data_IF_919209253968
#
_entry.id   IF_919209253968
#
_cell.length_a   1.000
_cell.length_b   1.000
_cell.length_c   1.000
_cell.angle_alpha   90.00
_cell.angle_beta   90.00
_cell.angle_gamma   90.00
#
_symmetry.space_group_name_H-M   'P 1'
#
loop_
_entity.id
_entity.type
_entity.pdbx_description
1 polymer ?
#
# COMPACT_ATOMS: atom_id res chain seq x y z
N UNK A 1 -23.05 -25.45 6.20
CA UNK A 1 -22.48 -25.38 7.35
C UNK A 1 -20.96 -25.33 6.53
N UNK A 2 -20.28 -24.08 5.81
CA UNK A 2 -19.47 -24.23 5.45
C UNK A 2 -18.20 -23.02 6.21
N UNK A 3 -17.31 -24.22 6.80
CA UNK A 3 -16.21 -23.36 7.93
C UNK A 3 -15.73 -22.20 6.98
N UNK A 4 -16.33 -21.06 7.22
CA UNK A 4 -15.91 -19.70 6.77
C UNK A 4 -14.35 -19.64 7.42
N UNK A 5 -13.54 -19.37 6.62
CA UNK A 5 -12.20 -18.65 6.78
C UNK A 5 -12.39 -17.67 7.58
N UNK A 6 -11.95 -17.08 8.70
CA UNK A 6 -12.37 -15.94 9.42
C UNK A 6 -11.20 -15.26 8.79
N UNK A 7 -11.64 -14.17 7.69
CA UNK A 7 -10.17 -13.67 7.37
C UNK A 7 -9.11 -13.51 8.44
N UNK A 8 -7.67 -14.19 8.29
CA UNK A 8 -6.46 -13.50 9.13
C UNK A 8 -6.46 -12.07 9.40
N UNK A 9 -6.43 -11.51 10.76
CA UNK A 9 -6.47 -9.97 10.62
C UNK A 9 -5.45 -9.40 9.83
N UNK A 10 -4.87 -10.06 9.06
CA UNK A 10 -3.49 -9.91 8.51
C UNK A 10 -3.88 -9.94 6.89
N UNK A 11 -3.31 -9.31 5.98
CA UNK A 11 -3.48 -8.83 4.57
C UNK A 11 -2.31 -8.08 3.84
N UNK A 12 -2.18 -7.90 2.44
CA UNK A 12 -1.60 -7.38 1.86
C UNK A 12 -2.23 -6.39 0.52
N UNK A 13 -1.61 -4.80 -0.34
CA UNK A 13 -1.82 -4.43 -0.93
C UNK A 13 -0.69 -3.82 -1.74
N UNK A 14 -0.27 -4.27 -3.06
CA UNK A 14 0.10 -3.54 -3.40
C UNK A 14 1.17 -3.91 -4.97
N UNK A 15 2.40 -3.08 -4.87
CA UNK A 15 2.92 -3.81 -6.18
C UNK A 15 4.31 -4.70 -5.70
N UNK A 16 4.82 -5.80 -6.36
CA UNK A 16 5.71 -6.52 -6.25
C UNK A 16 6.83 -6.79 -7.87
N UNK A 17 8.27 -7.28 -7.57
CA UNK A 17 8.39 -7.41 -8.98
C UNK A 17 8.37 -8.40 -9.61
N UNK A 18 7.88 -9.08 -9.22
CA UNK A 18 7.69 -9.67 -10.04
C UNK A 18 6.13 -10.20 -10.93
N UNK A 19 5.26 -9.12 -10.74
CA UNK A 19 3.85 -9.02 -11.43
C UNK A 19 4.00 -7.79 -11.97
N UNK A 20 3.00 -7.82 -12.72
CA UNK A 20 2.73 -6.35 -13.28
C UNK A 20 1.39 -5.59 -12.99
N UNK A 21 0.59 -6.39 -12.52
CA UNK A 21 -0.31 -5.61 -11.97
C UNK A 21 -0.11 -5.77 -10.05
N UNK A 22 -1.23 -4.77 -9.92
CA UNK A 22 -1.60 -4.93 -8.21
C UNK A 22 -1.82 -6.60 -7.28
N UNK A 23 -1.22 -6.66 -6.51
CA UNK A 23 -1.28 -7.74 -5.72
C UNK A 23 -2.20 -7.41 -4.29
N UNK A 24 -2.92 -8.13 -3.69
CA UNK A 24 -3.35 -8.77 -2.49
C UNK A 24 -4.83 -9.27 -2.45
N UNK A 25 -4.72 -9.67 -0.97
CA UNK A 25 -5.33 -10.71 -0.22
C UNK A 25 -5.82 -10.13 1.04
N UNK A 26 -6.48 -10.86 1.64
CA UNK A 26 -7.17 -10.65 3.62
C UNK A 26 -7.37 -9.02 3.64
N UNK A 27 -7.42 -8.05 3.09
CA UNK A 27 -7.73 -6.80 3.27
C UNK A 27 -9.23 -6.78 2.66
N UNK A 28 -10.00 -5.74 3.52
CA UNK A 28 -11.14 -5.76 3.25
C UNK A 28 -11.21 -4.19 2.20
N UNK A 29 -12.27 -5.03 0.79
CA UNK A 29 -12.16 -3.92 -0.09
C UNK A 29 -12.24 -2.60 0.23
N UNK A 30 -13.17 -1.71 1.07
CA UNK A 30 -13.17 -0.60 1.61
C UNK A 30 -11.50 -0.30 1.79
N UNK A 31 -11.07 -0.44 2.48
CA UNK A 31 -9.63 -0.20 3.10
C UNK A 31 -8.65 -0.27 1.93
N UNK A 32 -8.42 -1.25 1.41
CA UNK A 32 -7.70 -1.05 -0.13
C UNK A 32 -8.01 0.10 -0.97
N UNK A 33 -8.93 0.39 -1.35
CA UNK A 33 -9.79 1.47 -1.92
C UNK A 33 -9.42 3.05 -1.13
N UNK A 34 -9.30 3.26 -0.10
CA UNK A 34 -9.03 4.40 0.73
C UNK A 34 -7.38 4.77 0.36
N UNK A 35 -6.83 3.31 1.05
CA UNK A 35 -5.44 3.36 1.05
C UNK A 35 -4.81 3.02 -0.23
N UNK A 36 -5.31 3.15 -1.31
CA UNK A 36 -4.64 3.13 -2.77
C UNK A 36 -4.81 4.36 -3.48
N UNK A 37 -5.98 5.17 -3.06
CA UNK A 37 -6.76 6.98 -3.73
C UNK A 37 -5.26 7.54 -2.71
N UNK A 38 -5.01 7.25 -1.95
CA UNK A 38 -3.88 8.11 -0.97
C UNK A 38 -2.28 7.91 -0.99
N UNK A 39 -2.41 6.39 -1.38
CA UNK A 39 -1.03 6.31 -1.71
C UNK A 39 -0.74 6.59 -3.05
N UNK A 40 -1.37 7.08 -3.65
CA UNK A 40 -1.34 7.08 -5.34
C UNK A 40 -1.28 9.16 -4.94
N UNK A 41 -1.77 9.34 -4.40
CA UNK A 41 -1.71 11.30 -4.07
C UNK A 41 -0.32 11.37 -3.50
N UNK A 42 -0.17 10.69 -2.34
CA UNK A 42 0.75 10.82 -1.66
C UNK A 42 2.08 10.85 -3.01
N UNK A 43 2.36 9.36 -3.64
CA UNK A 43 3.25 9.04 -4.95
C UNK A 43 3.29 10.81 -5.61
N UNK A 44 2.15 11.01 -6.30
CA UNK A 44 2.14 12.03 -7.08
C UNK A 44 2.71 13.59 -6.37
N UNK A 45 2.07 14.05 -5.35
CA UNK A 45 2.63 14.98 -4.71
C UNK A 45 4.14 15.08 -4.37
N UNK A 46 4.97 13.70 -4.23
CA UNK A 46 6.42 13.77 -3.81
C UNK A 46 6.68 13.01 -4.96
N UNK A 47 6.42 13.30 -6.23
CA UNK A 47 7.08 13.57 -7.26
C UNK A 47 7.17 14.73 -7.92
N UNK A 48 6.58 15.39 -7.88
CA UNK A 48 6.51 17.20 -8.07
C UNK A 48 7.08 17.95 -7.14
N UNK A 49 7.29 17.35 -5.71
CA UNK A 49 8.35 18.00 -4.75
C UNK A 49 9.55 17.68 -4.74
N UNK A 50 10.13 16.45 -5.27
CA UNK A 50 11.24 16.39 -4.84
C UNK A 50 11.67 16.21 -6.38
N UNK A 51 11.37 16.28 -7.53
CA UNK A 51 11.61 16.28 -9.33
C UNK A 51 12.33 14.94 -9.09
N UNK A 52 13.60 15.47 -10.17
CA UNK A 52 14.85 14.32 -10.88
C UNK A 52 15.15 13.58 -9.22
N UNK A 53 15.09 14.06 -7.91
CA UNK A 53 15.72 13.43 -6.97
C UNK A 53 14.56 12.29 -6.24
N UNK A 54 13.74 12.19 -6.82
CA UNK A 54 12.18 11.70 -6.84
C UNK A 54 12.97 9.84 -6.76
N UNK A 55 13.40 9.87 -7.60
CA UNK A 55 14.29 8.03 -7.67
C UNK A 55 14.62 7.48 -6.80
N UNK A 56 15.71 8.08 -6.24
CA UNK A 56 16.85 8.23 -5.56
C UNK A 56 16.49 8.04 -4.37
N UNK A 57 15.20 9.12 -3.56
CA UNK A 57 14.59 9.11 -2.26
C UNK A 57 13.72 7.84 -2.49
N UNK A 58 12.84 7.51 -3.50
CA UNK A 58 12.12 6.27 -3.46
C UNK A 58 13.00 5.02 -3.08
N UNK A 59 13.82 4.74 -3.76
CA UNK A 59 14.49 3.52 -3.26
C UNK A 59 15.28 3.29 -2.15
N UNK A 60 15.48 4.73 -1.30
CA UNK A 60 16.09 4.36 -0.05
C UNK A 60 15.27 4.65 0.51
N UNK A 61 14.05 4.78 0.54
CA UNK A 61 12.84 5.57 1.29
C UNK A 61 12.81 4.06 2.66
N UNK A 62 12.74 4.47 3.85
CA UNK A 62 12.68 3.61 4.78
C UNK A 62 11.26 2.40 4.92
N UNK A 63 11.11 1.90 5.72
CA UNK A 63 10.38 0.72 5.79
C UNK A 63 9.22 1.53 7.09
N UNK A 64 8.32 2.10 6.68
CA UNK A 64 7.43 2.44 7.52
C UNK A 64 6.63 1.41 8.20
N UNK A 65 6.31 1.68 9.79
CA UNK A 65 5.27 1.22 10.56
C UNK A 65 4.55 2.27 11.26
N UNK A 66 3.18 1.68 10.40
CA UNK A 66 2.08 2.70 10.86
C UNK A 66 0.62 2.09 12.11
N UNK A 67 0.07 3.24 12.36
CA UNK A 67 -1.47 2.89 12.89
C UNK A 67 -2.27 4.01 12.68
N UNK A 68 -3.18 3.14 11.61
CA UNK A 68 -4.92 3.81 11.03
C UNK A 68 -5.35 4.04 12.19
N UNK A 69 -6.26 5.19 12.95
CA UNK A 69 -7.19 4.81 14.02
C UNK A 69 -8.50 4.63 12.97
N UNK A 70 -9.64 4.08 13.56
CA UNK A 70 -11.13 3.14 13.23
C UNK A 70 -11.62 4.95 12.46
N UNK A 71 -12.47 4.57 10.97
CA UNK A 71 -12.63 5.46 10.22
C UNK A 71 -11.99 5.99 9.11
N UNK A 72 -10.39 5.87 9.01
CA UNK A 72 -9.58 6.36 7.99
C UNK A 72 -9.35 5.71 6.79
N UNK A 73 -9.61 4.34 6.84
CA UNK A 73 -9.51 3.50 6.11
C UNK A 73 -10.59 2.42 6.45
N UNK A 74 -11.48 2.40 6.94
CA UNK A 74 -12.69 1.96 6.86
C UNK A 74 -12.96 1.76 8.73
N UNK A 75 -13.84 0.90 9.11
CA UNK A 75 -14.52 0.51 10.21
C UNK A 75 -13.66 0.43 11.58
N UNK A 76 -12.86 -0.23 11.12
CA UNK A 76 -11.49 -1.01 11.92
C UNK A 76 -10.42 -0.29 12.07
N UNK A 77 -9.52 0.29 13.14
CA UNK A 77 -8.34 0.29 13.30
C UNK A 77 -7.45 -0.76 12.65
N UNK A 78 -6.38 0.07 12.02
CA UNK A 78 -4.86 -1.13 11.16
C UNK A 78 -4.03 -0.74 11.74
N UNK A 79 -3.20 -1.88 12.57
CA UNK A 79 -1.58 -2.08 12.31
C UNK A 79 -1.35 -2.35 11.12
N UNK A 80 0.09 -1.69 10.62
CA UNK A 80 0.37 -2.60 9.43
C UNK A 80 1.95 -1.87 9.15
N UNK A 81 2.53 -2.58 8.07
CA UNK A 81 4.07 -1.95 7.69
C UNK A 81 3.65 -1.72 6.25
N UNK A 82 4.31 -0.74 5.78
CA UNK A 82 4.69 -0.19 3.79
C UNK A 82 5.95 0.18 3.85
N UNK A 83 6.28 -0.01 2.83
CA UNK A 83 7.85 0.10 2.34
C UNK A 83 7.90 0.18 0.62
N UNK A 84 8.36 1.04 0.39
CA UNK A 84 9.03 1.14 -1.53
C UNK A 84 8.83 -0.21 -2.09
N UNK A 85 8.14 -0.04 -3.38
CA UNK A 85 8.24 -0.88 -3.91
C UNK A 85 7.85 -0.82 -5.53
N UNK A 86 8.06 -1.83 -6.44
CA UNK A 86 8.39 -1.45 -7.71
C UNK A 86 7.68 -2.69 -8.49
N UNK A 87 6.74 -2.60 -10.08
CA UNK A 87 6.13 -4.17 -10.51
C UNK A 87 7.41 -4.19 -11.35
N UNK A 88 7.13 -5.87 -12.18
CA UNK A 88 7.72 -5.75 -13.49
C UNK A 88 7.89 -5.27 -14.17
N UNK A 89 7.04 -4.12 -14.24
CA UNK A 89 7.22 -2.80 -15.34
C UNK A 89 8.14 -1.86 -15.18
N UNK A 90 8.40 -1.63 -13.98
CA UNK A 90 9.23 -0.77 -13.34
C UNK A 90 8.75 0.75 -12.69
N UNK A 91 6.96 0.37 -12.92
CA UNK A 91 6.26 1.25 -12.21
C UNK A 91 5.66 1.26 -10.57
N UNK A 92 6.06 2.55 -10.08
CA UNK A 92 6.51 2.82 -8.27
C UNK A 92 5.02 2.31 -7.33
N UNK A 93 5.12 1.64 -6.85
CA UNK A 93 4.09 1.58 -5.78
C UNK A 93 4.56 0.76 -4.47
N UNK A 94 4.17 1.01 -3.24
CA UNK A 94 4.35 0.51 -1.94
C UNK A 94 3.80 -0.48 -2.08
#
# INVERSE_FOLDING_TARGET
MSLGFAPSGVGFYGKIPVRGDFVGAGLPRDLVNRWDGWCRLALHESRQALGESWLAAWMEAPIWRFRLAPGLCGAAGILGVMLPSVDRAGRHFP
#
